data_IF_127550630567
#
_entry.id   IF_127550630567
#
_cell.length_a   1.000
_cell.length_b   1.000
_cell.length_c   1.000
_cell.angle_alpha   90.00
_cell.angle_beta   90.00
_cell.angle_gamma   90.00
#
_symmetry.space_group_name_H-M   'P 1'
#
loop_
_entity.id
_entity.type
_entity.pdbx_description
1 polymer ?
#
# COMPACT_ATOMS: atom_id res chain seq x y z
N UNK A 1 -3.58 1.79 14.76
CA UNK A 1 -2.86 1.30 14.04
C UNK A 1 -3.21 -0.58 14.29
N UNK A 2 -3.22 -1.13 15.45
CA UNK A 2 -3.59 -2.43 15.81
C UNK A 2 -4.69 -3.25 15.20
N UNK A 3 -5.58 -1.81 15.72
CA UNK A 3 -7.27 -2.20 15.62
C UNK A 3 -7.14 -1.67 14.06
N UNK A 4 -6.62 -1.11 13.33
CA UNK A 4 -6.86 -1.10 11.37
C UNK A 4 -6.10 -1.99 11.10
N UNK A 5 -5.14 -2.62 11.51
CA UNK A 5 -4.57 -4.29 11.23
C UNK A 5 -5.94 -5.39 11.16
N UNK A 6 -6.22 -5.57 12.35
CA UNK A 6 -7.51 -6.39 13.01
C UNK A 6 -8.29 -6.02 11.97
N UNK A 7 -9.05 -5.08 11.59
CA UNK A 7 -10.15 -4.84 10.47
C UNK A 7 -9.78 -4.85 9.17
N UNK A 8 -8.97 -5.06 8.77
CA UNK A 8 -8.33 -5.34 7.68
C UNK A 8 -8.04 -6.55 6.81
N UNK A 9 -7.51 -7.45 8.55
CA UNK A 9 -7.33 -8.69 8.34
C UNK A 9 -8.61 -9.53 8.15
N UNK A 10 -9.69 -8.96 9.08
CA UNK A 10 -10.63 -9.98 9.17
C UNK A 10 -11.89 -9.66 7.92
N UNK A 11 -12.13 -8.53 7.27
CA UNK A 11 -12.62 -8.08 6.07
C UNK A 11 -12.24 -8.75 4.98
N UNK A 12 -10.79 -8.91 4.96
CA UNK A 12 -10.23 -9.33 3.58
C UNK A 12 -10.71 -11.71 4.05
N UNK A 13 -10.16 -11.54 5.21
CA UNK A 13 -10.61 -13.03 5.56
C UNK A 13 -12.28 -13.72 4.94
N UNK A 14 -13.01 -13.13 5.65
CA UNK A 14 -14.25 -12.97 5.45
C UNK A 14 -14.76 -12.77 4.02
N UNK A 15 -14.16 -11.76 3.25
CA UNK A 15 -14.25 -11.80 1.96
C UNK A 15 -13.95 -12.70 0.30
N UNK A 16 -12.81 -13.38 1.03
CA UNK A 16 -11.67 -13.85 0.38
C UNK A 16 -11.72 -15.95 0.54
N UNK A 17 -11.96 -15.76 1.78
CA UNK A 17 -11.49 -17.24 2.83
C UNK A 17 -10.18 -17.34 2.81
N UNK A 18 -9.06 -16.35 2.73
CA UNK A 18 -8.09 -16.16 2.78
C UNK A 18 -7.47 -15.72 3.77
N UNK A 19 -6.54 -15.82 4.56
CA UNK A 19 -5.75 -15.26 5.66
C UNK A 19 -4.41 -14.53 5.06
N UNK A 20 -4.78 -13.35 4.70
CA UNK A 20 -3.80 -12.46 4.53
C UNK A 20 -2.76 -11.84 5.35
N UNK A 21 -1.25 -11.69 4.86
CA UNK A 21 -0.27 -11.34 5.61
C UNK A 21 -0.36 -9.53 5.78
N UNK A 22 -0.60 -8.90 6.92
CA UNK A 22 -1.00 -7.64 6.76
C UNK A 22 0.26 -7.16 7.76
N UNK A 23 1.16 -6.24 6.66
CA UNK A 23 2.29 -5.15 7.26
C UNK A 23 2.23 -3.65 7.31
N UNK A 24 1.96 -2.69 8.12
CA UNK A 24 1.46 -1.48 8.51
C UNK A 24 3.63 -0.73 8.26
N UNK A 25 3.86 -0.27 7.41
CA UNK A 25 5.20 0.75 7.64
C UNK A 25 4.09 2.12 7.85
N UNK A 26 4.59 2.70 8.64
CA UNK A 26 4.65 4.29 9.02
C UNK A 26 5.58 5.41 9.37
N UNK A 27 5.41 6.37 8.76
CA UNK A 27 6.40 7.45 9.11
C UNK A 27 5.60 8.66 10.10
N UNK A 28 6.58 9.39 10.80
CA UNK A 28 6.03 10.90 11.10
C UNK A 28 6.91 11.75 10.39
N UNK A 29 7.50 11.35 9.43
CA UNK A 29 8.43 12.31 8.26
C UNK A 29 7.46 12.47 6.82
N UNK A 30 6.94 13.61 6.81
CA UNK A 30 6.12 13.32 5.48
C UNK A 30 6.66 12.31 3.97
N UNK A 31 7.82 13.69 4.32
CA UNK A 31 9.03 13.40 2.83
C UNK A 31 9.21 12.16 2.79
N UNK A 32 9.01 11.46 3.63
CA UNK A 32 9.71 10.02 3.34
C UNK A 32 8.62 9.16 2.84
N UNK A 33 7.19 9.45 2.78
CA UNK A 33 6.14 9.04 2.21
C UNK A 33 5.93 9.57 0.68
N UNK A 34 5.72 8.86 -0.23
CA UNK A 34 5.04 8.91 -1.59
C UNK A 34 3.46 9.70 -1.50
N UNK A 35 3.89 10.87 -1.79
CA UNK A 35 2.45 11.67 -2.01
C UNK A 35 1.37 10.88 -2.87
N UNK A 36 1.71 10.23 -3.90
CA UNK A 36 0.78 9.35 -4.85
C UNK A 36 0.17 8.38 -4.10
N UNK A 37 -0.98 7.68 -4.07
CA UNK A 37 -1.52 6.92 -3.76
C UNK A 37 -1.24 5.55 -4.80
N UNK A 38 -1.23 4.22 -4.12
CA UNK A 38 -0.63 3.25 -5.43
C UNK A 38 -1.40 2.03 -4.78
N UNK A 39 -2.51 1.01 -5.45
CA UNK A 39 -2.18 -0.40 -5.01
C UNK A 39 -1.38 -1.29 -5.99
N UNK A 40 -0.22 -1.77 -6.02
CA UNK A 40 0.51 -3.02 -6.36
C UNK A 40 0.11 -3.96 -6.64
N UNK A 41 -0.24 -5.07 -7.63
CA UNK A 41 -0.81 -6.38 -7.41
C UNK A 41 0.25 -6.94 -8.39
N UNK A 42 0.34 -8.39 -8.92
CA UNK A 42 1.30 -8.95 -9.44
C UNK A 42 0.57 -8.33 -11.00
N UNK A 43 -0.47 -8.25 -11.16
CA UNK A 43 -0.74 -7.93 -12.72
C UNK A 43 -1.17 -6.67 -12.80
N UNK A 44 -1.55 -5.92 -12.04
CA UNK A 44 -2.03 -4.56 -11.87
C UNK A 44 -1.30 -3.63 -11.55
N UNK A 45 -0.46 -2.56 -11.59
CA UNK A 45 -0.58 -0.89 -10.80
C UNK A 45 -1.86 -0.25 -10.84
N UNK A 46 -2.57 0.81 -10.20
CA UNK A 46 -3.80 1.11 -9.79
C UNK A 46 -3.15 2.65 -9.09
N UNK A 47 -2.74 3.50 -9.88
CA UNK A 47 -3.04 4.56 -8.89
C UNK A 47 -4.59 5.68 -8.81
N UNK A 48 -4.29 6.50 -7.90
CA UNK A 48 -5.45 7.48 -7.78
C UNK A 48 -4.80 8.82 -7.43
N UNK A 49 -5.13 9.62 -8.10
CA UNK A 49 -4.94 11.43 -7.86
C UNK A 49 -5.56 12.05 -6.66
N UNK A 50 -6.71 11.35 -5.75
CA UNK A 50 -7.33 11.63 -4.48
C UNK A 50 -7.19 10.61 -3.65
N UNK A 51 -6.37 9.69 -3.39
CA UNK A 51 -6.04 9.31 -2.74
C UNK A 51 -6.97 8.23 -2.05
N UNK A 52 -7.51 7.66 -3.11
CA UNK A 52 -8.94 6.38 -3.06
C UNK A 52 -10.39 7.18 -2.67
N UNK A 53 -10.30 8.63 -2.41
CA UNK A 53 -11.63 8.94 -1.93
C UNK A 53 -12.66 9.25 -2.55
N UNK A 54 -13.18 7.94 -3.13
CA UNK A 54 -14.14 7.77 -4.09
C UNK A 54 -16.35 7.96 -3.31
N UNK A 55 -15.83 7.60 -2.09
CA UNK A 55 -16.92 7.34 -1.34
C UNK A 55 -17.03 8.31 -0.06
N UNK A 56 -17.38 8.78 0.26
CA UNK A 56 -18.13 9.45 1.60
C UNK A 56 -18.20 8.21 2.76
N UNK A 57 -17.94 8.77 4.06
CA UNK A 57 -18.22 7.38 4.85
C UNK A 57 -19.85 6.87 5.26
N UNK A 58 -20.86 7.21 4.06
CA UNK A 58 -21.75 6.76 4.27
C UNK A 58 -21.77 5.55 3.05
N UNK A 59 -20.68 5.68 2.26
CA UNK A 59 -20.46 4.64 1.19
C UNK A 59 -21.25 5.44 -0.42
N UNK A 60 -21.84 6.57 0.04
CA UNK A 60 -22.14 7.45 -1.12
C UNK A 60 -21.13 7.94 -2.02
N UNK A 61 -21.18 7.60 -3.45
CA UNK A 61 -19.89 8.44 -4.33
C UNK A 61 -20.41 9.75 -4.06
N UNK A 62 -18.78 10.09 -4.23
CA UNK A 62 -18.20 11.13 -4.17
C UNK A 62 -18.19 11.79 -6.11
N UNK A 63 -19.18 13.39 -6.41
CA UNK A 63 -19.16 13.64 -7.46
C UNK A 63 -17.69 13.85 -8.16
N UNK A 64 -16.62 14.94 -7.13
CA UNK A 64 -15.36 15.22 -7.68
C UNK A 64 -14.51 14.29 -7.08
N UNK A 65 -14.71 12.94 -7.50
CA UNK A 65 -13.75 11.67 -7.26
C UNK A 65 -12.43 12.08 -8.55
N UNK A 66 -11.25 12.05 -7.85
CA UNK A 66 -9.79 12.02 -8.80
C UNK A 66 -10.06 10.81 -10.30
N UNK A 67 -9.23 11.10 -10.93
CA UNK A 67 -9.10 10.10 -12.27
C UNK A 67 -8.07 8.60 -11.41
N UNK A 68 -8.96 7.68 -11.62
CA UNK A 68 -8.19 6.02 -11.28
C UNK A 68 -7.74 5.41 -12.48
N UNK A 69 -6.29 5.20 -12.45
CA UNK A 69 -5.06 5.11 -13.88
C UNK A 69 -4.80 3.44 -13.45
N UNK A 70 -5.16 2.05 -14.25
CA UNK A 70 -5.31 1.04 -14.11
C UNK A 70 -4.42 0.23 -15.26
N UNK A 71 -3.14 0.51 -15.03
CA UNK A 71 -2.20 -0.32 -15.81
C UNK A 71 -1.90 -1.64 -15.75
N UNK A 72 -1.33 -2.24 -16.92
CA UNK A 72 -1.06 -3.57 -16.90
C UNK A 72 0.19 -4.23 -16.43
N UNK A 73 0.42 -4.83 -15.76
CA UNK A 73 1.96 -5.17 -15.66
C UNK A 73 2.72 -6.38 -16.32
N UNK A 74 1.93 -6.47 -17.42
CA UNK A 74 2.26 -7.31 -18.79
C UNK A 74 2.98 -6.10 -19.56
N UNK A 75 2.51 -4.95 -19.22
CA UNK A 75 3.39 -3.48 -20.13
C UNK A 75 4.62 -3.43 -19.64
N UNK A 76 6.05 -2.99 -20.09
CA UNK A 76 7.15 -3.14 -20.20
C UNK A 76 7.22 -1.94 -19.29
N UNK A 77 6.49 -0.45 -19.57
CA UNK A 77 7.03 0.46 -18.78
C UNK A 77 6.21 0.72 -17.47
N UNK A 78 4.81 0.19 -17.33
CA UNK A 78 4.28 -0.04 -16.37
C UNK A 78 5.12 -0.65 -15.15
N UNK A 79 6.10 -1.63 -15.88
CA UNK A 79 6.76 -3.08 -15.09
C UNK A 79 8.14 -2.16 -14.58
N UNK A 80 8.45 -1.39 -15.80
CA UNK A 80 9.86 -0.95 -15.30
C UNK A 80 9.57 0.08 -13.70
N UNK A 81 8.20 1.07 -14.16
CA UNK A 81 7.65 2.01 -13.17
C UNK A 81 7.93 1.32 -11.36
N UNK A 82 6.98 0.64 -11.72
CA UNK A 82 6.53 -0.62 -10.62
C UNK A 82 7.90 -1.18 -9.87
N UNK A 83 8.87 -1.78 -10.58
CA UNK A 83 10.92 -1.80 -10.46
C UNK A 83 10.90 -0.38 -9.57
N UNK A 84 11.40 0.22 -9.97
CA UNK A 84 11.77 2.07 -9.44
C UNK A 84 10.83 2.23 -8.42
N UNK A 85 10.12 2.08 -8.00
CA UNK A 85 8.67 2.57 -6.81
C UNK A 85 9.18 1.53 -6.05
N UNK A 86 9.36 0.00 -6.17
CA UNK A 86 9.22 -1.21 -5.19
C UNK A 86 10.82 -0.62 -4.20
N UNK A 87 12.16 -0.20 -5.19
CA UNK A 87 13.24 -0.08 -4.61
C UNK A 87 12.83 1.21 -3.71
N UNK A 88 12.24 2.33 -4.30
CA UNK A 88 12.10 3.63 -3.34
C UNK A 88 11.52 2.98 -1.99
N UNK A 89 10.56 2.47 -2.53
CA UNK A 89 9.62 1.83 -0.93
C UNK A 89 10.55 1.06 -0.34
N UNK A 90 11.69 0.18 -0.71
CA UNK A 90 12.25 -0.79 0.14
C UNK A 90 13.50 0.27 0.55
N UNK A 91 14.17 1.25 0.27
CA UNK A 91 14.85 2.07 1.12
C UNK A 91 14.27 3.21 1.76
N UNK A 92 12.79 3.51 1.60
CA UNK A 92 11.79 4.03 2.77
C UNK A 92 11.79 3.38 4.14
N UNK A 93 11.59 1.79 3.87
CA UNK A 93 11.16 1.32 4.86
C UNK A 93 12.56 0.73 5.68
N UNK A 94 14.08 0.79 4.96
CA UNK A 94 14.86 0.50 5.73
C UNK A 94 15.12 1.62 6.39
N UNK A 95 14.83 2.69 6.08
CA UNK A 95 15.31 3.85 7.13
C UNK A 95 14.72 4.28 8.57
N UNK A 96 13.10 3.88 7.56
CA UNK A 96 12.14 3.63 8.89
C UNK A 96 12.74 2.79 10.13
N UNK A 97 13.00 1.47 9.62
CA UNK A 97 13.31 0.58 10.34
C UNK A 97 14.56 0.78 10.73
N UNK A 98 15.61 1.40 11.06
CA UNK A 98 16.77 1.79 11.19
C UNK A 98 16.61 2.85 12.46
N UNK A 99 15.37 3.91 12.55
CA UNK A 99 15.02 4.79 13.10
C UNK A 99 14.37 4.42 14.18
N UNK A 100 13.34 3.72 14.11
CA UNK A 100 12.01 3.14 14.80
C UNK A 100 11.24 2.18 14.22
N UNK A 101 11.83 0.76 14.74
CA UNK A 101 11.33 -0.30 14.35
C UNK A 101 9.53 -0.50 14.84
N UNK A 102 9.19 0.23 15.86
CA UNK A 102 7.94 0.04 16.43
C UNK A 102 6.52 0.78 15.30
N UNK A 103 7.49 1.64 14.64
CA UNK A 103 6.58 1.98 13.08
C UNK A 103 6.23 1.15 11.91
N UNK A 104 6.83 -0.16 12.05
CA UNK A 104 6.14 -1.47 11.61
C UNK A 104 5.92 -2.55 12.36
N UNK A 105 4.14 -2.79 12.01
CA UNK A 105 3.12 -3.23 12.88
C UNK A 105 2.56 -4.42 11.64
N UNK A 106 2.93 -5.35 11.84
CA UNK A 106 2.17 -6.74 11.75
C UNK A 106 3.43 -7.82 11.43
N UNK A 107 2.35 -8.73 10.08
CA UNK A 107 3.30 -10.37 9.81
C UNK A 107 5.17 -9.65 9.09
N UNK A 108 5.00 -8.85 9.25
CA UNK A 108 6.41 -8.64 8.23
C UNK A 108 6.91 -9.66 7.56
N UNK A 109 5.73 -10.12 6.49
CA UNK A 109 6.07 -10.87 5.19
C UNK A 109 5.66 -10.30 4.05
N UNK A 110 6.37 -10.11 3.19
CA UNK A 110 5.92 -9.43 1.37
C UNK A 110 6.62 -10.24 0.80
N UNK A 111 5.87 -10.59 -0.18
CA UNK A 111 6.77 -11.10 -1.99
C UNK A 111 7.53 -9.25 -2.36
N UNK A 112 7.32 -8.41 -1.90
CA UNK A 112 7.42 -6.96 -2.27
C UNK A 112 8.93 -6.67 -2.21
N UNK A 113 8.57 -6.35 -0.81
CA UNK A 113 9.12 -6.11 0.13
C UNK A 113 9.93 -7.02 1.58
N UNK A 114 11.50 -7.30 1.49
CA UNK A 114 11.93 -7.41 2.45
C UNK A 114 12.42 -7.02 4.01
N UNK A 115 11.74 -7.29 4.79
CA UNK A 115 11.77 -6.77 6.07
C UNK A 115 12.96 -7.79 6.92
N UNK A 116 13.38 -6.66 7.47
CA UNK A 116 14.48 -7.18 8.02
C UNK A 116 13.93 -7.57 9.59
N UNK A 117 14.34 -9.01 9.91
CA UNK A 117 14.05 -9.45 11.17
C UNK A 117 14.83 -9.57 12.46
#
# INVERSE_FOLDING_TARGET
IDKATSIIKDTLEKTTGMKPNVTFVTSNDNDKIPHDRFIITNYRLIRSGDSFLYFDTKGKKITNGGALDIDSMANHETYTFVQSLLEKLQACYNDIARLNNDMIIGSKESKFIRFNN
#
